data_IF_609821761175
#
_entry.id   IF_609821761175
#
_cell.length_a   1.000
_cell.length_b   1.000
_cell.length_c   1.000
_cell.angle_alpha   90.00
_cell.angle_beta   90.00
_cell.angle_gamma   90.00
#
_symmetry.space_group_name_H-M   'P 1'
#
loop_
_entity.id
_entity.type
_entity.pdbx_description
1 polymer ?
#
# COMPACT_ATOMS: atom_id res chain seq x y z
N UNK A 1 73.63 20.27 14.69
CA UNK A 1 73.77 18.61 13.49
C UNK A 1 72.25 18.84 13.13
N UNK A 2 72.28 19.27 11.52
CA UNK A 2 70.87 18.90 11.05
C UNK A 2 69.59 19.22 11.66
N UNK A 3 68.78 20.88 11.26
CA UNK A 3 67.80 20.39 9.23
C UNK A 3 66.71 19.36 9.87
N UNK A 4 65.59 19.54 9.73
CA UNK A 4 64.66 20.68 8.90
C UNK A 4 63.19 19.84 8.98
N UNK A 5 62.49 21.06 8.50
CA UNK A 5 60.97 20.26 7.18
C UNK A 5 59.96 20.48 8.20
N UNK A 6 58.54 21.29 8.15
CA UNK A 6 57.70 20.90 8.29
C UNK A 6 57.16 20.47 6.96
N UNK A 7 55.65 19.51 6.69
CA UNK A 7 54.53 19.60 6.13
C UNK A 7 53.48 19.86 6.30
N UNK A 8 52.71 20.76 5.78
CA UNK A 8 51.55 20.98 5.69
C UNK A 8 50.45 19.83 5.32
N UNK A 9 49.36 19.69 5.35
CA UNK A 9 47.96 18.95 4.93
C UNK A 9 48.03 17.52 5.51
N UNK A 10 46.94 17.04 5.43
CA UNK A 10 45.81 17.07 5.23
C UNK A 10 44.17 16.98 5.58
N UNK A 11 43.74 17.66 5.19
CA UNK A 11 41.82 17.06 5.30
C UNK A 11 41.74 15.64 5.37
N UNK A 12 41.18 15.08 6.57
CA UNK A 12 40.28 14.25 7.13
C UNK A 12 39.18 14.30 7.07
N UNK A 13 37.92 14.86 6.68
CA UNK A 13 36.85 15.03 6.61
C UNK A 13 36.14 13.61 6.85
N UNK A 14 35.05 13.60 7.84
CA UNK A 14 34.69 12.19 8.39
C UNK A 14 34.26 11.37 7.64
N UNK A 15 34.71 10.63 7.72
CA UNK A 15 34.26 8.91 6.68
C UNK A 15 32.93 9.22 7.15
N UNK A 16 31.76 9.41 6.07
CA UNK A 16 30.86 8.96 5.51
C UNK A 16 30.09 7.78 6.84
N UNK A 17 29.68 7.96 7.44
CA UNK A 17 29.16 6.83 8.62
C UNK A 17 27.83 6.21 8.20
N UNK A 18 28.43 4.81 7.69
CA UNK A 18 27.62 3.89 7.04
C UNK A 18 26.28 3.82 8.24
N UNK A 19 25.41 4.58 6.98
CA UNK A 19 24.10 4.69 7.84
C UNK A 19 23.76 3.48 8.92
N UNK A 20 23.68 3.83 10.11
CA UNK A 20 23.68 2.68 11.20
C UNK A 20 22.29 1.82 10.97
N UNK A 21 22.13 0.50 10.49
CA UNK A 21 20.86 -0.10 10.21
C UNK A 21 20.37 -0.65 11.69
N UNK A 22 19.73 0.28 12.25
CA UNK A 22 18.94 0.37 13.72
C UNK A 22 18.05 0.07 13.53
N UNK A 23 17.43 -0.77 13.89
CA UNK A 23 16.03 -1.95 13.94
C UNK A 23 15.05 -0.98 14.09
N UNK A 24 14.33 -1.21 12.79
CA UNK A 24 13.21 -0.11 12.40
C UNK A 24 12.05 -0.24 14.10
N UNK A 25 12.04 0.97 14.20
CA UNK A 25 11.40 1.30 15.76
C UNK A 25 9.62 1.79 15.08
N UNK A 26 8.87 1.58 15.84
CA UNK A 26 7.57 1.69 16.20
C UNK A 26 7.11 3.24 15.51
N UNK A 27 7.77 4.31 16.25
CA UNK A 27 8.49 5.57 15.92
C UNK A 27 8.46 6.33 14.50
N UNK A 28 9.44 5.43 13.98
CA UNK A 28 9.69 5.46 12.57
C UNK A 28 8.75 4.63 11.37
N UNK A 29 8.04 4.02 11.46
CA UNK A 29 6.66 3.43 10.81
C UNK A 29 5.50 4.39 10.65
N UNK A 30 5.29 5.16 12.04
CA UNK A 30 4.32 6.59 11.99
C UNK A 30 4.95 7.77 11.16
N UNK A 31 6.43 7.56 10.58
CA UNK A 31 6.64 9.04 9.91
C UNK A 31 7.10 8.38 8.07
N UNK A 32 6.40 6.90 8.39
CA UNK A 32 6.44 6.71 6.17
C UNK A 32 5.11 6.62 6.16
N UNK A 33 4.91 8.21 5.89
CA UNK A 33 3.41 8.84 5.81
C UNK A 33 3.13 8.56 3.48
N UNK A 34 4.16 8.28 2.99
CA UNK A 34 4.16 8.36 1.67
C UNK A 34 3.70 7.17 1.17
N UNK A 35 4.87 5.84 2.37
CA UNK A 35 4.22 4.68 2.04
C UNK A 35 3.42 4.43 2.81
N UNK A 36 2.66 4.85 3.34
CA UNK A 36 1.01 4.68 4.04
C UNK A 36 -0.08 5.27 2.70
N UNK A 37 0.61 5.93 2.07
CA UNK A 37 -0.14 6.25 0.85
C UNK A 37 -0.05 5.37 -0.50
N UNK A 38 1.00 5.34 -0.80
CA UNK A 38 1.36 3.89 -1.65
C UNK A 38 0.55 2.65 -1.68
N UNK A 39 0.75 2.33 0.20
CA UNK A 39 -0.27 1.18 0.44
C UNK A 39 -1.76 1.00 0.01
N UNK A 40 -2.15 2.07 0.38
CA UNK A 40 -3.49 2.63 0.21
C UNK A 40 -3.94 2.60 -1.57
N UNK A 41 -3.20 3.10 -1.89
CA UNK A 41 -3.50 3.45 -3.57
C UNK A 41 -3.44 2.25 -3.97
N UNK A 42 -2.18 0.95 -3.89
CA UNK A 42 -2.10 -0.34 -4.35
C UNK A 42 -3.38 -1.50 -3.88
N UNK A 43 -4.26 -0.82 -2.74
CA UNK A 43 -5.29 -1.78 -1.87
C UNK A 43 -6.65 -0.91 -2.85
N UNK A 44 -6.68 -0.07 -3.06
CA UNK A 44 -7.64 0.05 -3.73
C UNK A 44 -7.77 -0.28 -5.26
N UNK A 45 -6.13 -0.05 -6.11
CA UNK A 45 -6.40 -0.57 -7.54
C UNK A 45 -6.29 -1.81 -7.49
N UNK A 46 -5.67 -3.10 -6.55
CA UNK A 46 -5.18 -3.92 -6.52
C UNK A 46 -6.62 -4.85 -5.21
N UNK A 47 -7.48 -4.77 -5.69
CA UNK A 47 -8.21 -4.98 -4.17
C UNK A 47 -8.05 -6.71 -4.14
N UNK A 48 -7.68 -6.89 -2.96
CA UNK A 48 -7.58 -8.52 -2.73
C UNK A 48 -8.84 -9.79 -2.69
N UNK A 49 -9.73 -8.59 -2.42
CA UNK A 49 -11.18 -9.16 -2.23
C UNK A 49 -12.46 -8.13 -2.92
N UNK A 50 -12.51 -8.62 -4.36
CA UNK A 50 -13.36 -8.14 -5.18
C UNK A 50 -14.98 -8.17 -4.53
N UNK A 51 -15.18 -8.68 -3.68
CA UNK A 51 -16.39 -9.27 -3.15
C UNK A 51 -16.77 -9.43 -1.75
N UNK A 52 -17.97 -8.70 -1.58
CA UNK A 52 -18.47 -8.81 -0.03
C UNK A 52 -19.75 -8.96 0.03
N UNK A 53 -19.94 -10.65 0.24
CA UNK A 53 -21.04 -11.01 0.55
C UNK A 53 -21.84 -11.21 1.45
N UNK A 54 -23.08 -11.12 1.93
CA UNK A 54 -23.77 -11.59 2.72
C UNK A 54 -24.96 -11.93 2.52
N UNK A 55 -25.46 -13.52 3.53
CA UNK A 55 -26.90 -13.71 3.59
C UNK A 55 -28.04 -12.73 4.15
N UNK A 56 -29.26 -12.67 3.65
CA UNK A 56 -30.38 -11.31 4.29
C UNK A 56 -31.04 -12.90 5.64
N UNK A 57 -30.31 -12.31 6.53
CA UNK A 57 -30.97 -13.57 7.78
C UNK A 57 -32.39 -13.15 8.57
N UNK A 58 -33.27 -11.68 7.94
CA UNK A 58 -34.13 -11.46 7.89
C UNK A 58 -34.73 -10.62 7.32
N UNK A 59 -36.09 -10.67 6.96
CA UNK A 59 -36.66 -9.29 5.69
C UNK A 59 -35.84 -7.85 6.40
N UNK A 60 -35.78 -7.57 5.37
CA UNK A 60 -34.73 -5.68 5.89
C UNK A 60 -35.17 -5.10 4.16
N UNK A 61 -34.90 -3.54 4.68
CA UNK A 61 -34.46 -2.32 3.21
C UNK A 61 -33.20 -2.30 3.30
N UNK A 62 -33.18 -1.94 2.10
CA UNK A 62 -32.20 -1.79 1.12
C UNK A 62 -32.22 -0.47 -0.15
N UNK A 63 -32.45 0.61 0.77
CA UNK A 63 -32.49 1.87 0.07
C UNK A 63 -34.31 1.74 -0.43
N UNK A 64 -34.90 2.03 -1.73
CA UNK A 64 -35.83 1.85 -2.22
C UNK A 64 -36.49 0.21 -1.74
N UNK A 65 -35.12 -0.98 -2.11
CA UNK A 65 -35.27 -2.51 -2.29
C UNK A 65 -35.70 -3.04 -0.90
N UNK A 66 -36.91 -3.91 -1.31
CA UNK A 66 -37.61 -4.71 -0.33
C UNK A 66 -37.00 -5.97 -0.35
N UNK A 67 -35.47 -6.97 0.62
CA UNK A 67 -34.99 -7.88 0.50
C UNK A 67 -35.88 -9.55 1.27
N UNK A 68 -36.13 -10.06 1.37
CA UNK A 68 -36.70 -11.06 1.56
C UNK A 68 -35.69 -12.14 2.27
N UNK A 69 -35.89 -12.91 3.27
CA UNK A 69 -34.47 -14.11 4.22
C UNK A 69 -33.91 -15.01 2.91
N UNK A 70 -32.87 -14.91 3.22
CA UNK A 70 -32.15 -15.89 2.59
C UNK A 70 -31.92 -15.26 1.07
N UNK A 71 -32.26 -13.74 0.97
CA UNK A 71 -31.69 -12.87 -0.33
C UNK A 71 -30.01 -13.11 -0.14
N UNK A 72 -29.39 -13.07 -1.07
CA UNK A 72 -27.55 -13.17 -0.98
C UNK A 72 -27.39 -11.81 -2.02
N UNK A 73 -27.32 -10.89 -0.92
CA UNK A 73 -26.42 -9.43 -1.36
C UNK A 73 -24.91 -9.03 -1.58
N UNK A 74 -24.42 -8.75 -2.70
CA UNK A 74 -23.01 -8.71 -3.11
C UNK A 74 -22.81 -7.22 -3.52
N UNK A 75 -21.50 -6.71 -2.56
CA UNK A 75 -21.38 -5.23 -2.56
C UNK A 75 -19.66 -5.81 -3.13
N UNK A 76 -19.93 -5.10 -4.14
CA UNK A 76 -18.44 -4.72 -5.09
C UNK A 76 -17.54 -3.94 -4.64
N UNK A 77 -16.64 -4.64 -4.27
CA UNK A 77 -15.11 -3.53 -3.38
C UNK A 77 -14.73 -2.84 -4.59
N UNK A 78 -14.41 -3.64 -5.54
CA UNK A 78 -13.53 -3.17 -6.75
C UNK A 78 -14.73 -2.21 -7.45
N UNK A 79 -15.89 -2.13 -8.00
CA UNK A 79 -16.87 -0.67 -8.12
C UNK A 79 -16.58 0.65 -7.61
N UNK A 80 -16.58 0.23 -5.74
CA UNK A 80 -16.48 0.83 -4.81
C UNK A 80 -15.29 2.02 -5.01
N UNK A 81 -14.35 1.22 -5.49
CA UNK A 81 -13.09 1.90 -5.41
C UNK A 81 -12.55 1.99 -6.82
N UNK A 82 -13.41 1.86 -7.45
CA UNK A 82 -12.96 2.32 -9.69
C UNK A 82 -14.16 3.49 -9.47
N UNK A 83 -14.96 3.85 -8.57
CA UNK A 83 -16.44 4.61 -9.33
C UNK A 83 -16.38 6.01 -9.57
N UNK A 84 -16.11 6.44 -10.62
CA UNK A 84 -15.53 7.75 -11.36
C UNK A 84 -16.15 9.33 -10.17
N UNK A 85 -17.54 8.66 -10.00
CA UNK A 85 -18.19 9.49 -9.01
C UNK A 85 -17.39 9.98 -7.21
N UNK A 86 -16.90 9.23 -7.03
CA UNK A 86 -16.02 8.99 -5.92
C UNK A 86 -14.02 9.04 -5.97
N UNK A 87 -13.95 8.61 -7.16
CA UNK A 87 -12.72 8.83 -7.42
C UNK A 87 -12.36 9.34 -8.77
N UNK A 88 -11.90 10.83 -8.68
CA UNK A 88 -11.11 11.68 -10.06
C UNK A 88 -9.60 10.37 -10.88
N UNK A 89 -10.00 10.40 -12.31
CA UNK A 89 -8.93 9.17 -13.02
C UNK A 89 -9.01 8.37 -12.41
N UNK A 90 -9.85 7.55 -12.15
CA UNK A 90 -10.01 5.66 -11.24
C UNK A 90 -8.42 4.95 -11.40
N UNK A 91 -9.14 4.73 -12.19
CA UNK A 91 -7.28 4.03 -13.24
C UNK A 91 -6.06 4.39 -12.47
N UNK A 92 -5.97 5.38 -12.77
CA UNK A 92 -4.42 6.26 -12.62
C UNK A 92 -4.16 5.96 -11.22
N UNK A 93 -2.68 5.11 -11.05
CA UNK A 93 -2.24 5.15 -9.44
C UNK A 93 -1.27 6.56 -8.81
N UNK A 94 -2.39 7.09 -8.24
CA UNK A 94 -2.21 8.48 -7.45
C UNK A 94 -2.04 8.01 -5.67
N UNK A 95 -1.22 7.69 -5.54
CA UNK A 95 -1.21 7.82 -3.52
C UNK A 95 -1.58 9.13 -3.39
N UNK A 96 -0.85 10.42 -3.96
CA UNK A 96 -1.15 11.87 -2.97
C UNK A 96 -2.78 11.69 -2.64
N UNK A 97 -3.81 11.17 -3.05
CA UNK A 97 -5.08 11.10 -2.86
C UNK A 97 -4.97 10.42 -1.32
N UNK A 98 -4.31 9.75 -0.95
CA UNK A 98 -4.34 9.63 0.82
C UNK A 98 -3.35 10.46 1.42
N UNK A 99 -3.19 11.89 0.51
CA UNK A 99 -2.32 12.95 2.09
C UNK A 99 -3.53 13.43 2.69
N UNK A 100 -2.82 13.66 4.40
CA UNK A 100 -3.79 14.33 4.75
C UNK A 100 -4.74 15.83 3.77
N UNK A 101 -4.02 16.19 3.15
CA UNK A 101 -4.50 17.57 2.27
C UNK A 101 -5.61 17.27 1.40
N UNK A 102 -5.65 15.96 0.56
CA UNK A 102 -6.04 15.50 -0.31
C UNK A 102 -7.47 14.79 0.27
N UNK A 103 -7.40 13.91 1.27
CA UNK A 103 -8.53 13.01 1.62
C UNK A 103 -9.65 14.03 2.03
N UNK A 104 -9.24 15.66 2.73
CA UNK A 104 -9.85 16.05 3.44
C UNK A 104 -11.41 16.62 2.05
N UNK A 105 -10.54 16.60 0.85
CA UNK A 105 -11.27 16.74 0.20
C UNK A 105 -11.78 15.76 -1.17
N UNK A 106 -11.07 14.80 -0.66
CA UNK A 106 -11.57 13.56 -1.70
C UNK A 106 -12.68 12.51 -1.19
N UNK A 107 -13.04 12.19 -0.08
CA UNK A 107 -13.55 11.61 0.80
C UNK A 107 -15.12 12.12 0.45
N UNK A 108 -15.66 11.38 -0.58
CA UNK A 108 -17.11 11.87 -1.18
C UNK A 108 -18.37 11.16 -0.01
N UNK A 109 -17.68 10.06 0.20
CA UNK A 109 -18.56 8.65 0.31
C UNK A 109 -18.03 8.21 1.63
N UNK A 110 -18.67 7.40 2.93
CA UNK A 110 -17.75 6.68 3.95
C UNK A 110 -17.41 5.35 3.59
N UNK A 111 -18.03 5.08 2.66
CA UNK A 111 -17.82 3.40 2.02
C UNK A 111 -17.61 3.67 0.91
N UNK A 112 -16.79 4.60 0.14
CA UNK A 112 -15.86 4.76 -1.21
C UNK A 112 -14.52 3.71 -0.87
N UNK A 113 -13.72 3.87 0.19
CA UNK A 113 -12.54 2.83 0.44
C UNK A 113 -13.00 1.90 1.39
N UNK A 114 -12.91 0.77 1.18
CA UNK A 114 -13.58 -0.30 1.94
C UNK A 114 -12.26 -1.91 1.55
N UNK A 115 -11.08 -1.45 1.75
CA UNK A 115 -9.97 -2.57 1.20
C UNK A 115 -10.35 -4.23 2.40
N UNK A 116 -10.57 -3.26 3.52
CA UNK A 116 -10.74 -4.35 4.60
C UNK A 116 -12.03 -4.47 5.50
N UNK A 117 -13.25 -4.63 4.27
CA UNK A 117 -14.57 -4.14 4.83
C UNK A 117 -14.95 -3.21 5.58
N UNK A 118 -16.19 -2.98 6.25
CA UNK A 118 -16.76 -2.06 6.67
C UNK A 118 -17.69 -2.54 7.56
N UNK A 119 -18.12 -1.77 8.87
CA UNK A 119 -19.11 -2.24 9.96
C UNK A 119 -18.65 -3.45 10.75
N UNK A 120 -19.72 -4.12 11.27
CA UNK A 120 -19.65 -4.95 12.72
C UNK A 120 -18.58 -5.82 12.26
N UNK A 121 -19.06 -6.88 10.88
CA UNK A 121 -18.13 -7.77 10.23
C UNK A 121 -16.52 -7.38 9.02
N UNK A 122 -15.79 -5.91 9.59
CA UNK A 122 -14.74 -5.66 9.45
C UNK A 122 -13.33 -6.10 9.60
N UNK A 123 -12.70 -6.60 8.77
CA UNK A 123 -11.49 -7.24 8.90
C UNK A 123 -10.93 -7.36 10.33
N UNK A 124 -10.68 -7.88 11.72
CA UNK A 124 -9.96 -7.66 12.73
C UNK A 124 -8.68 -7.48 12.67
N UNK A 125 -8.33 -8.74 11.73
CA UNK A 125 -6.70 -7.82 11.32
C UNK A 125 -6.15 -6.24 10.37
N UNK A 126 -6.93 -5.80 10.25
CA UNK A 126 -6.47 -4.50 9.80
C UNK A 126 -5.50 -4.14 10.47
N UNK A 127 -5.37 -3.83 11.55
CA UNK A 127 -4.49 -2.95 12.33
C UNK A 127 -2.55 -3.56 12.46
N UNK A 128 -3.29 -5.24 12.12
CA UNK A 128 -1.51 -5.81 11.96
C UNK A 128 -1.23 -6.27 10.77
N UNK A 129 -2.18 -6.55 9.38
CA UNK A 129 -1.64 -6.21 8.68
C UNK A 129 -1.27 -5.71 7.86
N UNK A 130 -1.76 -3.82 7.74
CA UNK A 130 -1.22 -2.79 7.61
C UNK A 130 0.43 -2.73 8.62
N UNK A 131 0.51 -2.54 10.08
CA UNK A 131 1.66 -2.90 10.52
C UNK A 131 2.74 -3.91 10.13
N UNK A 132 2.47 -5.14 9.43
CA UNK A 132 2.73 -5.97 9.29
C UNK A 132 4.10 -5.73 7.80
N UNK A 133 2.92 -5.32 6.84
CA UNK A 133 3.18 -4.94 4.90
C UNK A 133 4.27 -3.41 5.55
N UNK A 134 4.01 -2.48 6.43
CA UNK A 134 4.81 -1.25 6.53
C UNK A 134 6.10 -2.00 7.17
N UNK A 135 6.04 -2.78 8.00
CA UNK A 135 7.24 -3.35 8.20
C UNK A 135 9.00 -4.08 7.30
N UNK A 136 7.48 -4.99 6.70
CA UNK A 136 8.07 -5.85 5.64
C UNK A 136 8.82 -5.10 4.95
N UNK A 137 7.68 -4.03 3.86
CA UNK A 137 8.33 -3.28 2.51
C UNK A 137 9.00 -2.33 3.48
N UNK A 138 8.99 -1.39 3.89
CA UNK A 138 10.50 -0.18 4.61
C UNK A 138 11.52 -1.19 4.76
N UNK A 139 11.84 -2.44 5.85
CA UNK A 139 12.95 -3.30 5.68
C UNK A 139 13.42 -3.69 4.25
N UNK A 140 12.44 -3.82 3.59
CA UNK A 140 13.29 -4.28 2.17
C UNK A 140 13.40 -3.25 1.23
N UNK A 141 12.47 -2.05 1.14
CA UNK A 141 12.88 -1.45 0.35
C UNK A 141 14.45 -0.25 1.14
N UNK A 142 15.01 -1.00 2.48
CA UNK A 142 16.17 -0.45 2.81
C UNK A 142 17.02 -0.79 2.51
N UNK A 143 16.80 -2.37 2.27
CA UNK A 143 18.42 -3.17 2.20
C UNK A 143 18.08 -3.44 0.60
N UNK A 144 17.06 -3.42 -0.31
CA UNK A 144 17.21 -4.04 -1.66
C UNK A 144 16.76 -2.95 -2.44
N UNK A 145 17.24 -3.18 -3.95
CA UNK A 145 16.58 -2.43 -5.39
C UNK A 145 16.17 -3.24 -5.54
N UNK A 146 14.64 -2.70 -6.42
CA UNK A 146 14.10 -3.78 -7.22
C UNK A 146 13.32 -3.34 -8.71
N UNK A 147 13.70 -4.24 -9.09
CA UNK A 147 13.73 -3.87 -10.82
C UNK A 147 12.60 -5.24 -11.28
N UNK A 148 11.76 -4.79 -12.52
CA UNK A 148 11.06 -5.27 -13.19
C UNK A 148 12.24 -6.29 -13.88
N UNK A 149 11.60 -7.63 -14.22
CA UNK A 149 12.29 -8.55 -14.95
C UNK A 149 11.65 -8.14 -16.40
N UNK A 150 12.77 -8.20 -17.49
CA UNK A 150 12.72 -8.02 -19.14
C UNK A 150 11.49 -8.28 -19.39
N UNK A 151 11.03 -8.92 -19.11
CA UNK A 151 9.66 -9.81 -19.52
C UNK A 151 8.42 -9.65 -18.83
N UNK A 152 7.91 -8.44 -18.18
CA UNK A 152 7.22 -8.16 -17.27
C UNK A 152 6.83 -6.50 -17.70
N UNK A 153 7.45 -6.12 -18.91
CA UNK A 153 7.53 -4.63 -19.06
C UNK A 153 5.71 -4.46 -18.88
N UNK A 154 5.28 -4.91 -18.65
CA UNK A 154 3.45 -4.92 -19.26
C UNK A 154 2.89 -3.13 -18.93
N UNK A 155 2.09 -2.87 -19.84
CA UNK A 155 1.30 -1.51 -19.33
C UNK A 155 0.29 -1.94 -18.34
N UNK A 156 -0.43 -2.86 -18.04
CA UNK A 156 -1.34 -3.68 -17.00
C UNK A 156 -0.16 -4.88 -16.34
N UNK A 157 -0.88 -4.98 -15.24
CA UNK A 157 0.06 -6.06 -14.36
C UNK A 157 -1.76 -7.29 -14.68
N UNK A 158 -1.09 -8.36 -15.17
CA UNK A 158 -2.49 -9.45 -15.13
C UNK A 158 -2.43 -9.68 -14.09
N UNK A 159 -4.00 -10.18 -13.55
CA UNK A 159 -4.11 -10.84 -12.09
C UNK A 159 -4.89 -12.23 -12.12
N UNK A 160 -4.68 -13.02 -11.16
CA UNK A 160 -5.28 -14.19 -11.14
C UNK A 160 -6.50 -14.09 -10.11
N UNK A 161 -7.81 -14.00 -10.49
CA UNK A 161 -9.08 -14.44 -9.63
C UNK A 161 -8.86 -15.56 -8.76
N UNK A 162 -8.83 -16.06 -7.81
CA UNK A 162 -9.26 -17.16 -6.77
C UNK A 162 -10.09 -16.88 -5.99
N UNK A 163 -9.53 -17.23 -4.49
CA UNK A 163 -10.74 -16.85 -3.66
C UNK A 163 -9.94 -15.98 -2.92
N UNK A 164 -8.71 -15.31 -3.25
CA UNK A 164 -8.33 -13.87 -3.64
C UNK A 164 -7.89 -13.45 -4.84
N UNK A 165 -7.82 -11.85 -5.42
CA UNK A 165 -7.20 -11.41 -6.65
C UNK A 165 -5.43 -11.11 -6.02
N UNK A 166 -4.54 -11.85 -6.76
CA UNK A 166 -3.21 -11.73 -6.80
C UNK A 166 -2.39 -11.01 -8.80
N UNK A 167 -0.93 -10.91 -8.15
CA UNK A 167 -0.49 -10.59 -9.62
C UNK A 167 -0.24 -11.67 -10.23
N UNK A 168 -0.75 -12.10 -11.12
CA UNK A 168 -0.28 -13.50 -12.39
C UNK A 168 1.02 -13.08 -13.17
N UNK A 169 2.50 -13.65 -12.65
CA UNK A 169 3.43 -14.20 -13.74
C UNK A 169 3.82 -12.75 -13.30
N UNK A 170 4.03 -12.44 -11.87
CA UNK A 170 5.21 -11.23 -11.36
C UNK A 170 6.27 -11.28 -10.96
N UNK A 171 7.72 -11.23 -12.09
CA UNK A 171 8.79 -11.48 -11.81
C UNK A 171 9.64 -9.80 -11.32
N UNK A 172 10.22 -10.23 -10.27
CA UNK A 172 11.06 -8.93 -9.83
C UNK A 172 12.65 -9.63 -9.50
N UNK A 173 13.86 -8.87 -10.01
CA UNK A 173 14.73 -8.93 -9.70
C UNK A 173 15.44 -8.02 -8.51
N UNK A 174 15.48 -8.77 -7.34
CA UNK A 174 16.01 -8.05 -6.11
C UNK A 174 17.64 -7.72 -6.37
N UNK A 175 18.01 -6.94 -6.05
CA UNK A 175 19.60 -6.53 -5.26
C UNK A 175 19.79 -6.13 -4.57
N UNK A 176 20.89 -6.60 -3.48
CA UNK A 176 21.03 -5.62 -2.34
C UNK A 176 21.73 -4.53 -2.77
N UNK A 177 21.14 -3.39 -2.35
CA UNK A 177 21.45 -2.11 -1.84
C UNK A 177 22.80 -1.81 -1.46
N UNK A 178 23.96 -1.56 -2.18
CA UNK A 178 24.89 -1.05 -1.17
C UNK A 178 24.87 0.12 -0.86
N UNK A 179 24.77 0.36 0.00
CA UNK A 179 25.29 1.70 0.94
C UNK A 179 26.71 1.98 1.16
#
# INVERSE_FOLDING_TARGET
SNNSITPANTTNNPKKASRSMLPLTFADINKLNYLVQVLKESMRLHTINGNIVRECNSECNVGPYKLKKGTIVMVSTVAAHMHPEFWEDPTLFKPERFSKEFIRHTVKHPYQYIPFSAGPRSCIGQKLALMEILVVLSTMLLHFTFTLAAKDSHTAMPQEETLTIHPKDLNVVVTLRNV
#
